data_IF_294111466633
#
_entry.id   IF_294111466633
#
_cell.length_a   1.000
_cell.length_b   1.000
_cell.length_c   1.000
_cell.angle_alpha   90.00
_cell.angle_beta   90.00
_cell.angle_gamma   90.00
#
_symmetry.space_group_name_H-M   'P 1'
#
loop_
_entity.id
_entity.type
_entity.pdbx_description
1 polymer ?
#
# COMPACT_ATOMS: atom_id res chain seq x y z
N UNK A 1 10.28 -7.54 19.50
CA UNK A 1 10.92 -7.91 17.67
C UNK A 1 11.97 -7.59 17.90
N UNK A 2 13.17 -7.50 16.83
CA UNK A 2 14.86 -7.80 16.73
C UNK A 2 14.59 -7.77 15.49
N UNK A 3 16.34 -7.97 15.01
CA UNK A 3 16.38 -8.17 13.66
C UNK A 3 16.24 -8.78 12.55
N UNK A 4 15.81 -9.64 13.37
CA UNK A 4 15.77 -11.01 12.58
C UNK A 4 13.93 -11.00 11.90
N UNK A 5 12.93 -10.18 12.46
CA UNK A 5 12.05 -9.56 11.99
C UNK A 5 12.08 -8.32 10.91
N UNK A 6 12.98 -8.15 11.24
CA UNK A 6 13.01 -6.96 9.80
C UNK A 6 13.61 -7.90 8.71
N UNK A 7 14.73 -8.46 9.02
CA UNK A 7 15.07 -9.43 8.16
C UNK A 7 14.05 -10.19 7.36
N UNK A 8 13.39 -11.15 7.99
CA UNK A 8 11.78 -11.66 7.50
C UNK A 8 11.28 -10.21 6.39
N UNK A 9 10.68 -9.73 6.90
CA UNK A 9 10.29 -8.62 6.15
C UNK A 9 10.90 -7.72 5.22
N UNK A 10 12.66 -8.29 4.78
CA UNK A 10 13.07 -7.85 3.67
C UNK A 10 12.87 -8.44 2.68
N UNK A 11 13.03 -9.94 3.37
CA UNK A 11 12.98 -10.99 2.19
C UNK A 11 11.30 -11.29 1.77
N UNK A 12 10.45 -10.98 2.60
CA UNK A 12 9.30 -10.26 1.77
C UNK A 12 9.21 -9.77 0.75
N UNK A 13 9.79 -8.99 1.42
CA UNK A 13 9.34 -7.14 0.39
C UNK A 13 10.33 -7.77 -0.91
N UNK A 14 11.39 -8.17 -0.87
CA UNK A 14 12.13 -9.11 -2.40
C UNK A 14 11.09 -9.64 -2.91
N UNK A 15 10.64 -11.08 -2.45
CA UNK A 15 9.64 -11.35 -3.49
C UNK A 15 8.62 -10.92 -4.07
N UNK A 16 7.99 -10.02 -2.83
CA UNK A 16 6.61 -9.34 -3.41
C UNK A 16 6.22 -8.24 -3.87
N UNK A 17 7.37 -7.42 -3.66
CA UNK A 17 7.17 -6.13 -3.92
C UNK A 17 8.43 -5.62 -5.23
N UNK A 18 10.01 -6.27 -4.88
CA UNK A 18 11.08 -6.36 -6.04
C UNK A 18 10.98 -6.71 -7.25
N UNK A 19 10.63 -8.75 -7.03
CA UNK A 19 10.23 -9.32 -7.72
C UNK A 19 9.03 -9.68 -8.38
N UNK A 20 7.88 -9.18 -7.70
CA UNK A 20 7.04 -9.16 -7.98
C UNK A 20 6.05 -7.74 -8.51
N UNK A 21 5.56 -7.43 -9.99
CA UNK A 21 4.84 -6.26 -10.00
C UNK A 21 3.58 -6.45 -9.66
N UNK A 22 2.18 -5.62 -9.86
CA UNK A 22 0.78 -5.82 -9.83
C UNK A 22 0.38 -4.83 -10.70
N UNK A 23 -0.57 -5.57 -11.69
CA UNK A 23 -1.47 -4.39 -12.58
C UNK A 23 -2.62 -4.61 -11.94
N UNK A 24 -3.13 -3.48 -11.89
CA UNK A 24 -4.71 -3.36 -11.08
C UNK A 24 -5.59 -2.61 -12.22
N UNK A 25 -6.69 -2.85 -11.99
CA UNK A 25 -7.92 -2.61 -13.20
C UNK A 25 -9.28 -2.27 -12.58
N UNK A 26 -9.58 -0.86 -12.72
CA UNK A 26 -10.67 -0.76 -11.89
C UNK A 26 -11.98 -0.86 -12.89
N UNK A 27 -13.04 -0.53 -12.37
CA UNK A 27 -14.56 -1.10 -12.95
C UNK A 27 -14.30 0.24 -14.05
N UNK A 28 -14.08 1.57 -13.48
CA UNK A 28 -13.87 2.67 -14.44
C UNK A 28 -12.76 2.00 -16.07
N UNK A 29 -12.26 1.27 -16.02
CA UNK A 29 -11.07 1.13 -17.14
C UNK A 29 -10.14 1.71 -17.05
N UNK A 30 -9.96 2.41 -15.95
CA UNK A 30 -8.41 3.05 -15.25
C UNK A 30 -7.69 1.63 -15.12
N UNK A 31 -5.82 1.61 -15.11
CA UNK A 31 -5.12 0.88 -14.90
C UNK A 31 -4.06 1.12 -14.59
N UNK A 32 -3.11 0.63 -13.57
CA UNK A 32 -2.03 0.91 -13.14
C UNK A 32 -0.97 0.13 -12.76
N UNK A 33 0.25 0.14 -12.97
CA UNK A 33 1.19 -0.88 -12.08
C UNK A 33 1.87 -0.17 -10.83
N UNK A 34 2.12 -1.36 -10.01
CA UNK A 34 2.39 -1.03 -8.56
C UNK A 34 3.34 -2.55 -8.68
N UNK A 35 4.71 -1.11 -8.04
CA UNK A 35 5.74 -2.04 -7.68
C UNK A 35 6.38 -1.60 -6.36
N UNK A 36 7.53 -2.16 -5.65
CA UNK A 36 8.85 -1.85 -4.61
C UNK A 36 9.35 -1.43 -5.56
N UNK A 37 10.28 -0.12 -4.46
CA UNK A 37 11.83 0.07 -5.11
C UNK A 37 12.88 0.01 -3.38
N UNK A 38 13.84 -0.68 -3.66
CA UNK A 38 15.03 -1.05 -2.44
C UNK A 38 14.70 0.40 -1.31
N UNK A 39 14.82 1.65 -1.81
CA UNK A 39 14.73 2.54 -1.16
C UNK A 39 14.12 2.75 -0.61
N UNK A 40 12.50 2.37 -0.71
CA UNK A 40 11.47 2.42 0.19
C UNK A 40 11.05 2.06 1.11
N UNK A 41 12.01 0.81 1.10
CA UNK A 41 12.36 -0.51 2.70
C UNK A 41 12.05 0.21 3.52
N UNK A 42 13.16 0.79 4.08
CA UNK A 42 13.54 1.63 5.45
C UNK A 42 12.38 2.31 5.95
N UNK A 43 11.60 3.38 5.24
CA UNK A 43 10.54 3.93 5.32
C UNK A 43 9.36 3.05 5.45
N UNK A 44 9.11 1.64 4.85
CA UNK A 44 8.16 0.89 5.62
C UNK A 44 8.23 0.29 6.40
N UNK A 45 9.18 -0.09 6.97
CA UNK A 45 9.45 -0.71 8.23
C UNK A 45 10.01 0.64 9.37
N UNK A 46 9.59 2.06 9.03
CA UNK A 46 9.75 3.33 9.99
C UNK A 46 11.19 2.77 10.37
N UNK A 47 12.23 2.98 9.68
CA UNK A 47 13.37 3.57 9.98
C UNK A 47 13.76 5.20 9.18
N UNK A 48 13.87 6.14 10.25
CA UNK A 48 14.04 7.29 9.75
C UNK A 48 14.94 7.73 9.45
N UNK A 49 15.01 8.39 7.78
CA UNK A 49 16.27 9.13 7.09
C UNK A 49 17.44 9.16 7.78
N UNK A 50 17.33 10.29 9.00
CA UNK A 50 18.03 10.85 9.78
C UNK A 50 19.12 9.55 10.90
N UNK A 51 18.14 8.71 11.13
CA UNK A 51 19.24 7.68 11.59
C UNK A 51 19.96 6.73 11.00
N UNK A 52 19.57 6.58 9.75
CA UNK A 52 20.63 5.87 8.79
C UNK A 52 21.65 6.75 8.34
N UNK A 53 21.49 7.57 7.72
CA UNK A 53 22.37 8.52 7.48
C UNK A 53 23.46 8.84 8.64
N UNK A 54 23.14 8.91 9.45
CA UNK A 54 23.91 9.27 11.06
C UNK A 54 25.17 8.12 10.86
N UNK A 55 24.09 6.79 10.69
CA UNK A 55 25.16 5.72 10.44
C UNK A 55 25.60 5.37 9.57
N UNK A 56 26.31 6.00 8.71
CA UNK A 56 27.06 6.37 7.24
C UNK A 56 26.31 5.31 6.41
N UNK A 57 24.95 5.82 6.47
CA UNK A 57 24.52 4.93 5.22
C UNK A 57 23.67 6.24 3.98
N UNK A 58 24.70 6.27 3.45
CA UNK A 58 24.56 7.52 2.66
C UNK A 58 22.93 7.37 1.46
N UNK A 59 22.61 6.06 1.26
CA UNK A 59 21.57 5.40 0.69
C UNK A 59 20.78 4.55 1.25
N UNK A 60 19.32 4.78 1.20
CA UNK A 60 18.10 3.19 1.72
C UNK A 60 18.44 2.21 1.18
N UNK A 61 19.00 2.09 -0.30
CA UNK A 61 19.28 0.99 -0.60
C UNK A 61 20.58 -0.18 -0.01
N UNK A 62 21.37 0.44 0.47
CA UNK A 62 22.83 0.30 0.73
C UNK A 62 21.96 -0.76 2.09
N UNK A 63 21.25 -0.07 2.70
CA UNK A 63 20.82 -0.47 4.31
C UNK A 63 19.94 -1.49 4.04
N UNK A 64 19.10 -1.55 2.66
CA UNK A 64 18.41 -2.42 2.37
C UNK A 64 18.83 -3.80 1.91
N UNK A 65 20.26 -3.54 1.59
CA UNK A 65 21.37 -4.82 0.73
C UNK A 65 21.82 -5.51 1.54
N UNK A 66 22.68 -4.80 2.85
CA UNK A 66 22.97 -5.33 4.74
C UNK A 66 21.64 -6.24 5.16
N UNK A 67 20.61 -5.62 5.38
CA UNK A 67 19.65 -6.54 5.97
C UNK A 67 19.22 -7.41 4.91
N UNK A 68 19.47 -7.43 3.91
CA UNK A 68 19.18 -8.81 3.02
C UNK A 68 20.30 -9.53 2.88
N UNK A 69 21.62 -9.23 2.80
CA UNK A 69 22.86 -9.88 2.65
C UNK A 69 23.10 -10.45 4.66
N UNK A 70 21.89 -10.19 5.61
CA UNK A 70 22.36 -10.59 7.07
C UNK A 70 23.90 -9.94 7.14
N UNK A 71 24.29 -8.90 6.93
CA UNK A 71 25.50 -7.76 7.37
C UNK A 71 25.13 -7.22 8.32
N UNK A 72 26.01 -7.36 9.30
CA UNK A 72 25.61 -6.23 10.45
C UNK A 72 25.41 -5.06 10.25
N UNK A 73 24.43 -4.80 10.93
CA UNK A 73 23.32 -3.29 10.99
C UNK A 73 23.60 -2.46 12.43
N UNK A 74 23.74 -1.61 12.32
CA UNK A 74 24.14 -0.78 13.68
C UNK A 74 22.32 -0.57 14.54
N UNK A 75 23.34 -1.24 15.71
CA UNK A 75 21.71 -1.20 16.85
C UNK A 75 21.05 0.20 16.73
N UNK A 76 21.82 1.17 16.61
CA UNK A 76 21.02 2.67 16.97
C UNK A 76 20.64 2.84 15.49
N UNK A 77 20.24 1.87 14.49
CA UNK A 77 18.94 1.86 13.07
C UNK A 77 18.51 0.70 13.77
N UNK A 78 18.85 -0.33 13.88
CA UNK A 78 17.91 -1.53 13.86
C UNK A 78 18.18 -1.77 15.70
N UNK A 79 17.28 -1.89 16.58
CA UNK A 79 17.57 -1.65 18.29
C UNK A 79 17.40 -3.68 18.39
N UNK A 80 18.41 -3.76 19.39
CA UNK A 80 18.26 -5.24 18.95
C UNK A 80 16.42 -5.96 19.83
N UNK A 81 16.14 -5.01 20.56
CA UNK A 81 14.60 -5.13 21.21
C UNK A 81 13.56 -4.01 20.78
N UNK A 82 12.91 -4.25 19.98
CA UNK A 82 12.43 -2.91 19.72
C UNK A 82 11.23 -3.10 20.54
N UNK A 83 10.36 -2.33 21.01
CA UNK A 83 9.71 -1.74 21.68
C UNK A 83 7.99 -2.17 21.11
N UNK A 84 7.27 -2.74 21.62
CA UNK A 84 5.94 -2.29 21.34
C UNK A 84 5.10 -1.10 21.25
N UNK A 85 5.92 -0.21 21.58
CA UNK A 85 5.21 1.23 21.63
C UNK A 85 5.72 1.42 20.11
N UNK A 86 6.89 1.30 19.71
CA UNK A 86 7.75 2.26 18.79
C UNK A 86 6.42 2.02 17.29
N UNK A 87 7.16 3.13 16.49
CA UNK A 87 6.58 3.35 15.37
C UNK A 87 6.68 1.68 13.84
N UNK A 88 8.31 1.49 14.21
CA UNK A 88 9.11 0.11 13.78
C UNK A 88 8.38 -1.11 14.10
N UNK A 89 8.22 -1.44 15.53
CA UNK A 89 7.21 -2.41 15.76
C UNK A 89 5.85 -2.20 15.24
N UNK A 90 4.60 -1.74 14.97
CA UNK A 90 3.72 -1.28 14.14
C UNK A 90 4.11 -1.43 12.98
N UNK A 91 5.01 -1.05 12.06
CA UNK A 91 5.15 -1.65 11.21
C UNK A 91 5.42 -2.64 10.31
N UNK A 92 6.21 -3.55 11.54
CA UNK A 92 6.92 -5.01 11.33
C UNK A 92 5.82 -5.75 11.45
N UNK A 93 4.75 -5.72 12.68
CA UNK A 93 4.31 -6.47 12.77
C UNK A 93 3.21 -7.19 12.34
N UNK A 94 2.45 -6.99 10.98
CA UNK A 94 2.04 -7.57 9.98
C UNK A 94 2.62 -7.27 8.36
N UNK A 95 3.76 -6.70 8.20
CA UNK A 95 4.27 -6.58 7.19
C UNK A 95 3.83 -7.58 6.15
N UNK A 96 4.43 -9.26 6.46
CA UNK A 96 3.97 -9.93 5.64
C UNK A 96 2.61 -10.33 5.44
N UNK A 97 1.91 -9.44 5.83
CA UNK A 97 0.48 -10.02 5.49
C UNK A 97 -0.15 -8.78 4.85
N UNK A 98 0.71 -7.81 4.69
CA UNK A 98 0.56 -6.52 3.47
C UNK A 98 0.02 -7.21 2.16
N UNK A 99 0.42 -7.67 1.11
CA UNK A 99 -0.17 -8.65 0.23
C UNK A 99 -1.48 -9.34 0.36
N UNK A 100 -2.02 -9.71 1.63
CA UNK A 100 -3.11 -10.01 1.44
C UNK A 100 -4.25 -8.91 1.01
N UNK A 101 -3.93 -7.77 1.25
CA UNK A 101 -4.84 -6.59 0.33
C UNK A 101 -5.34 -6.57 -1.27
N UNK A 102 -4.28 -7.57 -1.84
CA UNK A 102 -4.96 -7.84 -3.44
C UNK A 102 -5.40 -9.16 -3.44
N UNK A 103 -5.83 -10.19 -2.49
CA UNK A 103 -6.20 -11.25 -2.75
C UNK A 103 -7.21 -11.77 -1.59
N UNK A 104 -7.77 -11.06 -0.52
CA UNK A 104 -8.57 -11.35 -0.13
C UNK A 104 -10.29 -11.24 -0.75
N UNK A 105 -10.79 -11.69 -0.02
CA UNK A 105 -12.49 -11.51 -1.30
C UNK A 105 -12.93 -10.92 -1.16
N UNK A 106 -12.93 -9.51 -0.75
CA UNK A 106 -13.80 -8.18 -0.27
C UNK A 106 -13.27 -7.21 -1.04
N UNK A 107 -12.03 -7.26 -2.09
CA UNK A 107 -11.20 -6.31 -2.86
C UNK A 107 -11.16 -5.00 -2.26
N UNK A 108 -9.62 -4.60 -2.54
CA UNK A 108 -9.68 -2.97 -2.40
C UNK A 108 -10.09 -2.23 -2.64
N UNK A 109 -10.19 -0.90 -2.14
CA UNK A 109 -10.06 -0.24 -2.59
C UNK A 109 -9.40 0.78 -2.78
N UNK A 110 -9.24 1.53 -4.54
CA UNK A 110 -8.08 2.29 -4.83
C UNK A 110 -9.08 3.70 -4.64
N UNK A 111 -7.69 4.52 -3.74
CA UNK A 111 -8.10 6.02 -3.08
C UNK A 111 -7.05 6.77 -4.39
N UNK A 112 -7.50 7.67 -4.78
CA UNK A 112 -7.25 8.97 -5.25
C UNK A 112 -6.71 9.81 -4.41
N UNK A 113 -5.56 9.70 -3.25
CA UNK A 113 -5.58 10.30 -2.03
C UNK A 113 -5.05 11.72 -2.06
N UNK A 114 -5.96 12.40 -1.15
CA UNK A 114 -5.70 13.79 -1.20
C UNK A 114 -5.48 14.33 -0.09
N UNK A 115 -4.46 14.98 0.18
CA UNK A 115 -3.94 14.48 2.23
C UNK A 115 -4.87 15.89 2.40
N UNK A 116 -5.39 16.96 1.91
CA UNK A 116 -5.89 17.95 2.03
C UNK A 116 -6.93 17.75 2.60
N UNK A 117 -7.49 16.62 2.44
CA UNK A 117 -9.14 16.03 3.12
C UNK A 117 -9.13 15.00 3.78
N UNK A 118 -7.85 14.82 4.81
CA UNK A 118 -7.62 13.97 5.67
C UNK A 118 -6.85 14.53 6.62
N UNK A 119 -6.81 14.51 8.25
CA UNK A 119 -6.18 14.91 9.12
C UNK A 119 -4.97 14.03 8.86
N UNK A 120 -4.49 13.06 8.33
CA UNK A 120 -3.31 12.08 7.96
C UNK A 120 -2.41 12.62 7.75
N UNK A 121 -1.04 12.42 8.05
CA UNK A 121 0.37 12.99 7.57
C UNK A 121 0.74 11.85 6.07
N UNK A 122 -0.48 11.76 4.86
CA UNK A 122 0.21 11.14 4.02
C UNK A 122 0.58 12.13 2.87
N UNK A 123 1.44 13.25 3.27
CA UNK A 123 1.92 13.93 1.92
C UNK A 123 2.21 13.96 0.95
N UNK A 124 2.55 12.64 1.12
CA UNK A 124 3.76 11.77 -0.29
C UNK A 124 2.85 10.47 -1.10
N UNK A 125 1.38 10.43 -0.84
CA UNK A 125 0.71 9.45 -1.27
C UNK A 125 -0.50 9.83 -2.35
N UNK A 126 -0.44 9.47 -3.49
CA UNK A 126 -0.33 9.92 -4.73
C UNK A 126 -1.76 8.23 -4.99
N UNK A 127 -1.94 7.29 -4.84
CA UNK A 127 -3.13 6.28 -4.88
C UNK A 127 -2.82 5.44 -3.34
N UNK A 128 -3.91 5.42 -2.64
CA UNK A 128 -4.11 4.57 -1.19
C UNK A 128 -5.12 3.56 -1.85
N UNK A 129 -4.35 2.34 -1.60
CA UNK A 129 -5.40 0.65 -1.44
C UNK A 129 -5.34 0.55 -0.10
N UNK A 130 -6.86 0.10 0.15
CA UNK A 130 -6.95 0.07 1.40
C UNK A 130 -8.54 -1.14 1.21
N UNK A 131 -8.32 -2.26 2.26
CA UNK A 131 -8.91 -3.33 2.62
C UNK A 131 -9.79 -2.46 3.92
N UNK A 132 -10.50 -1.91 4.15
CA UNK A 132 -11.43 -1.58 4.96
C UNK A 132 -12.05 -2.80 5.91
N UNK A 133 -11.91 -4.16 5.90
CA UNK A 133 -12.21 -5.36 6.36
C UNK A 133 -11.53 -5.68 7.49
N UNK A 134 -9.57 -5.53 6.73
CA UNK A 134 -8.62 -5.82 7.73
C UNK A 134 -8.27 -4.75 8.16
N UNK A 135 -8.11 -3.57 7.36
CA UNK A 135 -7.65 -2.32 8.25
C UNK A 135 -6.12 -2.17 7.50
N UNK A 136 -5.84 -2.96 6.21
CA UNK A 136 -4.08 -3.10 5.89
C UNK A 136 -4.85 -1.87 4.75
N UNK A 137 -3.70 -0.99 4.49
CA UNK A 137 -3.77 -0.22 3.53
C UNK A 137 -2.48 -0.08 3.00
N UNK A 138 -1.55 0.59 1.72
CA UNK A 138 -0.84 0.38 0.93
C UNK A 138 -0.72 1.80 0.10
N UNK A 139 0.12 2.73 0.63
CA UNK A 139 -0.02 3.81 0.20
C UNK A 139 1.39 4.08 -1.31
N UNK A 140 1.29 4.06 -2.31
CA UNK A 140 1.63 4.35 -3.57
C UNK A 140 2.03 6.02 -3.82
N UNK A 141 3.49 5.96 -4.74
CA UNK A 141 3.62 7.57 -4.82
C UNK A 141 3.69 7.34 -6.26
N UNK A 142 3.58 8.59 -7.18
CA UNK A 142 3.76 8.20 -8.51
C UNK A 142 5.11 7.95 -8.40
N UNK A 143 5.56 7.28 -9.90
CA UNK A 143 7.06 7.26 -10.08
C UNK A 143 7.12 7.56 -11.55
N UNK A 144 7.26 8.32 -12.65
CA UNK A 144 7.37 9.05 -13.61
C UNK A 144 9.12 8.63 -14.11
N UNK A 145 9.81 7.59 -13.47
CA UNK A 145 11.01 7.56 -13.86
C UNK A 145 11.39 6.01 -14.28
N UNK A 146 10.29 5.00 -14.17
CA UNK A 146 10.40 3.91 -14.80
C UNK A 146 10.02 3.60 -15.81
N UNK A 147 10.28 3.57 -17.47
CA UNK A 147 10.04 3.30 -18.86
C UNK A 147 9.86 1.49 -18.60
N UNK A 148 8.39 1.14 -18.44
CA UNK A 148 8.10 -0.30 -18.84
C UNK A 148 7.91 0.10 -20.23
N UNK A 149 7.78 -0.32 -21.53
CA UNK A 149 7.95 -0.80 -23.04
C UNK A 149 7.23 0.23 -23.40
N UNK A 150 7.96 0.95 -24.22
CA UNK A 150 7.17 1.84 -25.05
C UNK A 150 5.91 2.05 -25.63
N UNK A 151 5.00 1.19 -25.51
CA UNK A 151 3.84 1.06 -26.15
C UNK A 151 2.82 0.65 -25.19
N UNK A 152 2.98 1.12 -23.77
CA UNK A 152 1.65 1.31 -22.93
C UNK A 152 1.68 2.22 -21.87
N UNK A 153 1.08 3.24 -22.41
CA UNK A 153 0.79 4.16 -21.33
C UNK A 153 0.42 3.63 -20.04
N UNK A 154 0.87 3.13 -19.36
CA UNK A 154 0.19 2.79 -17.74
C UNK A 154 0.67 3.89 -17.04
N UNK A 155 -0.02 4.19 -16.06
CA UNK A 155 0.67 4.93 -14.21
C UNK A 155 1.42 4.10 -13.58
N UNK A 156 2.72 4.04 -13.24
CA UNK A 156 3.52 3.44 -12.50
C UNK A 156 3.45 3.96 -10.89
N UNK A 157 3.34 3.74 -10.29
CA UNK A 157 3.32 3.77 -8.71
C UNK A 157 4.43 2.71 -8.00
N UNK A 158 5.31 3.48 -7.09
CA UNK A 158 5.91 2.88 -6.03
C UNK A 158 5.51 2.97 -4.61
N UNK A 159 5.75 1.62 -3.86
CA UNK A 159 5.19 1.69 -2.42
C UNK A 159 5.48 2.65 -1.98
N UNK A 160 5.43 3.47 -0.77
CA UNK A 160 5.90 4.31 -0.33
C UNK A 160 5.62 4.25 1.27
N UNK A 161 4.23 3.96 1.59
CA UNK A 161 3.64 3.54 2.83
C UNK A 161 2.97 2.11 2.70
N UNK A 162 3.06 1.67 4.68
CA UNK A 162 1.96 0.96 4.73
C UNK A 162 1.83 1.17 6.31
N UNK A 163 0.41 0.76 6.45
CA UNK A 163 -0.50 1.16 7.21
C UNK A 163 -1.27 0.05 7.98
N UNK A 164 -1.25 -0.08 9.43
CA UNK A 164 -1.80 -1.13 9.50
C UNK A 164 -2.73 -0.43 10.85
N UNK A 165 -4.38 -0.78 10.86
CA UNK A 165 -5.19 -0.61 11.83
C UNK A 165 -5.93 -1.55 11.97
N UNK A 166 -5.73 -2.52 12.00
CA UNK A 166 -6.46 -3.79 12.51
C UNK A 166 -6.61 -3.79 13.71
N UNK A 167 -6.27 -3.20 13.94
CA UNK A 167 -6.33 -3.13 15.57
C UNK A 167 -7.39 -1.72 15.77
N UNK A 168 -7.15 -1.32 14.73
CA UNK A 168 -7.41 0.10 15.09
C UNK A 168 -9.26 0.48 15.38
N UNK A 169 -9.89 1.50 15.95
CA UNK A 169 -10.93 1.82 16.20
C UNK A 169 -11.44 2.08 14.29
N UNK A 170 -13.37 2.11 13.84
CA UNK A 170 -13.55 1.98 12.88
C UNK A 170 -13.43 3.26 12.19
N UNK A 171 -13.34 4.37 13.10
CA UNK A 171 -12.98 6.23 13.01
C UNK A 171 -11.55 5.70 12.17
N UNK A 172 -10.00 5.10 13.00
CA UNK A 172 -9.02 5.16 13.06
C UNK A 172 -8.71 4.76 11.22
N UNK A 173 -9.93 3.32 10.81
CA UNK A 173 -9.65 3.13 9.55
C UNK A 173 -10.51 3.95 8.90
N UNK A 174 -11.84 4.56 9.13
CA UNK A 174 -12.10 5.80 8.03
C UNK A 174 -11.32 6.95 8.34
N UNK A 175 -10.65 7.51 8.53
CA UNK A 175 -10.02 8.44 8.64
C UNK A 175 -9.36 9.15 7.11
N UNK A 176 -8.80 8.11 6.53
CA UNK A 176 -7.81 7.87 5.38
C UNK A 176 -8.78 7.76 4.13
N UNK A 177 -10.32 7.42 4.46
CA UNK A 177 -11.01 7.53 3.23
C UNK A 177 -11.84 8.90 3.28
N UNK A 178 -12.47 9.43 4.12
CA UNK A 178 -13.31 10.32 4.47
C UNK A 178 -12.78 11.35 3.33
N UNK A 179 -13.78 11.99 2.13
CA UNK A 179 -13.78 13.11 1.41
C UNK A 179 -12.71 12.28 0.40
N UNK A 180 -12.57 11.47 0.12
CA UNK A 180 -11.39 10.92 -0.89
C UNK A 180 -12.45 10.73 -2.28
N UNK A 181 -11.81 10.23 -3.47
CA UNK A 181 -12.48 9.63 -4.59
C UNK A 181 -11.78 8.09 -4.59
N UNK A 182 -12.66 7.64 -4.25
CA UNK A 182 -12.80 6.20 -4.09
C UNK A 182 -13.02 5.21 -5.59
N UNK A 183 -12.16 4.53 -6.22
CA UNK A 183 -12.47 3.67 -7.21
C UNK A 183 -12.29 2.04 -6.61
N UNK A 184 -13.18 1.45 -7.68
CA UNK A 184 -13.58 -0.29 -7.01
C UNK A 184 -12.17 -0.51 -8.21
N UNK A 185 -11.73 -1.77 -7.34
CA UNK A 185 -10.97 -2.63 -8.65
C UNK A 185 -11.48 -4.05 -9.19
N UNK A 186 -11.43 -4.12 -10.28
CA UNK A 186 -12.27 -5.28 -11.01
C UNK A 186 -10.92 -6.45 -11.05
N UNK A 187 -9.84 -6.09 -11.45
CA UNK A 187 -8.98 -6.49 -11.64
C UNK A 187 -7.63 -6.78 -10.60
N UNK A 188 -6.93 -7.53 -10.75
CA UNK A 188 -5.90 -8.05 -9.83
C UNK A 188 -4.56 -8.57 -10.26
N UNK A 189 -3.41 -8.29 -11.37
CA UNK A 189 -2.80 -9.20 -11.80
C UNK A 189 -1.35 -8.93 -10.85
N UNK A 190 -0.70 -10.15 -10.89
CA UNK A 190 0.83 -10.23 -10.42
C UNK A 190 1.67 -10.78 -11.61
N UNK A 191 2.32 -10.43 -11.55
CA UNK A 191 3.50 -10.70 -12.67
C UNK A 191 4.90 -10.88 -12.06
N UNK A 192 5.48 -11.96 -12.10
CA UNK A 192 6.76 -12.09 -11.94
C UNK A 192 8.06 -10.76 -12.74
N UNK A 193 9.34 -11.06 -12.13
CA UNK A 193 10.12 -10.00 -12.64
C UNK A 193 10.68 -10.35 -14.62
N UNK A 194 10.13 -11.50 -15.20
CA UNK A 194 10.13 -12.11 -16.21
C UNK A 194 8.81 -11.78 -17.16
N UNK A 195 8.02 -10.88 -16.63
CA UNK A 195 6.14 -10.83 -17.04
C UNK A 195 5.36 -11.58 -17.30
N UNK A 196 5.85 -13.38 -16.44
CA UNK A 196 4.69 -14.09 -16.22
C UNK A 196 4.16 -14.13 -15.45
N UNK A 197 2.77 -14.17 -15.59
CA UNK A 197 1.78 -14.05 -14.86
C UNK A 197 2.03 -14.95 -13.51
N UNK A 198 1.51 -14.95 -12.48
CA UNK A 198 1.71 -15.49 -11.48
C UNK A 198 0.01 -15.74 -10.93
N UNK A 199 -0.31 -14.82 -10.80
CA UNK A 199 -1.96 -15.02 -10.29
C UNK A 199 -3.19 -13.94 -10.73
N UNK A 200 -3.90 -14.27 -10.82
CA UNK A 200 -4.95 -13.07 -11.16
C UNK A 200 -6.00 -13.43 -9.96
N UNK A 201 -6.62 -11.86 -9.81
CA UNK A 201 -8.07 -12.14 -9.01
C UNK A 201 -8.87 -10.77 -9.88
N UNK A 202 -10.18 -12.10 -9.48
CA UNK A 202 -11.17 -10.88 -10.43
C UNK A 202 -12.31 -10.26 -9.32
N UNK A 203 -13.22 -9.35 -8.55
CA UNK A 203 -13.63 -9.13 -7.81
C UNK A 203 -14.60 -8.87 -8.59
N UNK A 204 -15.84 -9.42 -7.40
CA UNK A 204 -17.68 -8.93 -8.76
C UNK A 204 -18.05 -8.02 -8.23
N UNK A 205 -18.78 -7.22 -8.69
CA UNK A 205 -19.40 -5.41 -8.28
C UNK A 205 -20.31 -6.00 -7.00
N UNK A 206 -21.41 -7.29 -7.03
CA UNK A 206 -21.67 -7.35 -5.66
C UNK A 206 -21.17 -8.17 -4.62
N UNK A 207 -20.08 -8.11 -4.73
CA UNK A 207 -19.01 -8.70 -3.56
C UNK A 207 -18.66 -7.10 -2.74
N UNK A 208 -18.53 -5.76 -3.82
CA UNK A 208 -17.91 -4.60 -3.54
C UNK A 208 -19.41 -3.76 -2.62
N UNK A 209 -20.51 -4.15 -3.47
CA UNK A 209 -21.81 -3.22 -2.54
C UNK A 209 -21.68 -3.81 -1.14
N UNK A 210 -21.70 -4.97 -1.12
CA UNK A 210 -22.00 -5.75 0.48
C UNK A 210 -20.81 -4.35 1.62
N UNK A 211 -20.09 -3.85 1.14
CA UNK A 211 -19.21 -2.89 1.93
C UNK A 211 -20.52 -1.25 2.43
N UNK A 212 -20.45 -1.93 3.55
CA UNK A 212 -20.96 -0.37 4.38
C UNK A 212 -20.28 0.63 4.34
N UNK A 213 -19.54 0.94 3.29
CA UNK A 213 -18.47 2.45 3.47
C UNK A 213 -19.69 3.44 2.70
N UNK A 214 -20.26 3.66 1.72
CA UNK A 214 -21.32 4.12 1.64
C UNK A 214 -22.27 4.75 2.35
N UNK A 215 -22.24 3.73 3.66
CA UNK A 215 -23.60 4.43 4.73
C UNK A 215 -22.61 5.15 5.51
N UNK A 216 -21.15 5.09 6.27
CA UNK A 216 -19.68 5.88 6.70
C UNK A 216 -19.68 7.36 5.92
N UNK A 217 -19.72 6.79 4.38
CA UNK A 217 -19.62 8.49 3.45
C UNK A 217 -21.59 9.26 4.00
N UNK A 218 -21.87 8.09 3.79
CA UNK A 218 -23.65 9.63 3.62
C UNK A 218 -23.92 10.10 5.14
N UNK A 219 -23.15 9.82 6.35
CA UNK A 219 -23.25 10.03 7.16
C UNK A 219 -22.42 11.87 7.62
N UNK A 220 -21.35 12.13 6.35
CA UNK A 220 -20.72 13.09 5.88
C UNK A 220 -20.77 14.25 5.46
N UNK A 221 -21.78 13.31 4.23
CA UNK A 221 -22.12 14.62 2.88
C UNK A 221 -23.23 14.05 1.78
N UNK A 222 -24.58 14.32 2.22
CA UNK A 222 -25.75 14.09 1.51
C UNK A 222 -25.40 14.21 0.22
N UNK A 223 -24.83 15.61 -0.19
CA UNK A 223 -24.31 16.24 -1.32
C UNK A 223 -23.57 15.62 -2.29
N UNK A 224 -22.41 14.58 -1.66
CA UNK A 224 -21.15 13.76 -2.79
C UNK A 224 -22.05 12.88 -3.02
N UNK A 225 -22.58 12.63 -2.33
CA UNK A 225 -23.53 10.84 -2.30
C UNK A 225 -24.43 10.57 -3.59
N UNK A 226 -25.02 12.04 -3.92
CA UNK A 226 -25.82 11.74 -4.97
C UNK A 226 -25.36 11.17 -6.40
N UNK A 227 -23.76 11.61 -7.18
CA UNK A 227 -22.66 11.64 -7.40
C UNK A 227 -22.32 10.40 -7.41
N UNK A 228 -21.87 9.56 -6.48
CA UNK A 228 -20.91 8.49 -6.27
C UNK A 228 -22.41 7.39 -6.46
N UNK A 229 -23.89 6.83 -5.74
CA UNK A 229 -24.51 6.27 -6.29
C UNK A 229 -25.22 6.61 -7.34
N UNK A 230 -25.22 7.69 -8.64
CA UNK A 230 -25.22 7.97 -9.27
C UNK A 230 -24.20 6.74 -10.16
N UNK A 231 -23.24 7.04 -9.96
CA UNK A 231 -21.50 6.77 -10.97
C UNK A 231 -21.84 4.95 -10.66
N UNK A 232 -22.32 4.70 -9.58
CA UNK A 232 -22.12 2.78 -8.83
C UNK A 232 -23.26 2.20 -8.97
N UNK A 233 -24.34 3.10 -9.33
CA UNK A 233 -25.50 2.31 -10.09
C UNK A 233 -25.78 2.36 -11.76
N UNK A 234 -24.59 2.37 -12.17
CA UNK A 234 -24.84 1.76 -14.34
C UNK A 234 -23.97 1.26 -13.93
N UNK A 235 -24.67 -0.04 -14.22
CA UNK A 235 -23.56 -0.95 -15.27
C UNK A 235 -22.87 -0.81 -16.64
N UNK A 236 -21.51 -0.68 -16.35
CA UNK A 236 -20.79 -0.54 -17.95
C UNK A 236 -21.60 -1.32 -19.11
N UNK A 237 -21.89 -0.20 -20.03
CA UNK A 237 -22.91 -0.82 -21.50
C UNK A 237 -21.65 -1.73 -22.17
#
# INVERSE_FOLDING_TARGET
>A
MNISDIQRCADFFQEHYLKTFYLVITYDGKSFILIGEKTNFPHLMGIQNRTYKSNGYNRPQHLFNDIIGRNPVSTAIIPNNISTTSKMYKKILNFTNSTDIFWKNHGPLAINYNPTFSNSKLNHVDVLLADIHTGYMLGWVSNNKVSVNANINMEKFCICTWIDESHGTQTGKEKYMLNQDVELIRYIFAFNENSQLIRKKEYSYSQIQKIDILKSCERSNSNLLMGVSQSLCKPPN
#
